data_IF_979192934279
#
_entry.id   IF_979192934279
#
_cell.length_a   1.000
_cell.length_b   1.000
_cell.length_c   1.000
_cell.angle_alpha   90.00
_cell.angle_beta   90.00
_cell.angle_gamma   90.00
#
_symmetry.space_group_name_H-M   'P 1'
#
loop_
_entity.id
_entity.type
_entity.pdbx_description
1 polymer ?
#
# COMPACT_ATOMS: atom_id res chain seq x y z
N UNK A 1 16.22 -23.89 -12.67
CA UNK A 1 15.36 -23.96 -11.73
C UNK A 1 15.04 -25.84 -11.96
N UNK A 2 14.83 -25.94 -10.97
CA UNK A 2 14.33 -27.49 -10.47
C UNK A 2 12.91 -27.43 -10.20
N UNK A 3 12.24 -28.12 -11.46
CA UNK A 3 10.58 -28.13 -12.09
C UNK A 3 10.04 -28.83 -10.53
N UNK A 4 10.57 -29.59 -9.94
CA UNK A 4 10.09 -29.95 -8.58
C UNK A 4 9.84 -29.64 -7.95
N UNK A 5 10.79 -28.48 -7.77
CA UNK A 5 10.99 -27.78 -6.27
C UNK A 5 10.94 -26.51 -6.14
N UNK A 6 11.01 -25.86 -7.37
CA UNK A 6 10.93 -24.29 -7.45
C UNK A 6 12.40 -23.79 -7.45
N UNK A 7 13.09 -24.55 -6.96
CA UNK A 7 14.64 -23.81 -6.80
C UNK A 7 15.47 -23.65 -7.72
N UNK A 8 15.56 -22.38 -7.06
CA UNK A 8 16.77 -21.53 -8.06
C UNK A 8 18.17 -21.48 -7.54
N UNK A 9 19.21 -22.12 -8.62
CA UNK A 9 20.32 -22.22 -8.13
C UNK A 9 21.40 -21.58 -9.16
N UNK A 10 22.14 -20.77 -8.64
CA UNK A 10 22.83 -19.77 -9.04
C UNK A 10 24.67 -21.05 -9.63
N UNK A 11 24.48 -21.17 -10.98
CA UNK A 11 25.87 -21.26 -11.63
C UNK A 11 26.76 -20.73 -11.66
N UNK A 12 27.49 -20.99 -11.36
CA UNK A 12 29.20 -19.96 -11.39
C UNK A 12 30.04 -21.18 -11.89
N UNK A 13 30.66 -20.23 -13.19
CA UNK A 13 31.72 -21.32 -13.85
C UNK A 13 32.69 -20.55 -13.62
N UNK A 14 34.42 -21.73 -13.56
CA UNK A 14 35.87 -21.05 -13.14
C UNK A 14 35.87 -20.34 -12.41
N UNK A 15 35.33 -20.52 -10.79
CA UNK A 15 35.34 -19.90 -9.88
C UNK A 15 36.76 -19.74 -8.88
N UNK A 16 37.00 -18.66 -8.38
CA UNK A 16 38.03 -18.81 -7.49
C UNK A 16 37.83 -18.78 -6.36
N UNK A 17 37.83 -19.42 -5.38
CA UNK A 17 37.55 -19.46 -3.84
C UNK A 17 38.69 -18.89 -3.02
N UNK A 18 38.93 -17.80 -1.67
CA UNK A 18 39.94 -17.50 -1.24
C UNK A 18 38.86 -17.41 0.24
N UNK A 19 39.50 -18.51 0.78
CA UNK A 19 39.63 -18.50 1.95
C UNK A 19 40.68 -17.80 3.06
N UNK A 20 40.25 -17.27 4.17
CA UNK A 20 41.47 -16.98 5.16
C UNK A 20 41.00 -15.44 5.67
N UNK A 21 41.82 -14.95 6.88
CA UNK A 21 41.60 -13.86 7.52
C UNK A 21 42.70 -13.04 7.05
N UNK A 22 41.61 -11.29 6.30
CA UNK A 22 42.81 -10.52 6.12
C UNK A 22 44.25 -10.32 6.84
N UNK A 23 44.99 -10.07 6.63
CA UNK A 23 46.19 -9.78 7.74
C UNK A 23 47.49 -11.07 8.10
N UNK A 24 46.69 -11.93 7.43
CA UNK A 24 47.31 -12.98 8.58
C UNK A 24 48.09 -14.22 7.64
N UNK A 25 48.28 -13.87 6.62
CA UNK A 25 49.20 -14.28 5.32
C UNK A 25 48.48 -16.41 5.23
N UNK A 26 47.78 -16.09 6.28
CA UNK A 26 47.12 -17.45 5.37
C UNK A 26 45.98 -17.35 4.80
N UNK A 27 46.22 -18.27 3.55
CA UNK A 27 45.09 -17.89 3.20
C UNK A 27 44.92 -18.93 1.74
N UNK A 28 43.67 -19.67 1.89
CA UNK A 28 43.62 -21.07 1.37
C UNK A 28 42.92 -20.75 0.26
N UNK A 29 43.47 -21.12 -1.33
CA UNK A 29 42.71 -20.85 -2.75
C UNK A 29 41.93 -22.33 -3.03
N UNK A 30 40.83 -22.32 -3.69
CA UNK A 30 40.28 -23.25 -4.25
C UNK A 30 40.10 -23.21 -5.71
N UNK A 31 40.05 -23.36 -6.26
CA UNK A 31 39.72 -23.57 -7.90
C UNK A 31 38.50 -24.65 -8.47
N UNK A 32 37.35 -24.17 -9.03
CA UNK A 32 36.34 -24.98 -8.78
C UNK A 32 35.86 -25.01 -10.77
N UNK A 33 35.07 -25.67 -11.39
CA UNK A 33 35.13 -25.69 -12.91
C UNK A 33 33.91 -24.83 -12.70
N UNK A 34 32.78 -25.83 -11.69
CA UNK A 34 31.74 -25.41 -11.78
C UNK A 34 31.10 -25.49 -10.31
N UNK A 35 30.77 -24.16 -9.72
CA UNK A 35 30.10 -24.35 -8.22
C UNK A 35 28.84 -23.90 -8.32
N UNK A 36 27.18 -24.71 -7.75
CA UNK A 36 25.99 -23.95 -7.85
C UNK A 36 25.83 -24.17 -6.41
N UNK A 37 25.38 -22.67 -6.24
CA UNK A 37 24.78 -22.02 -4.96
C UNK A 37 22.76 -21.94 -4.71
N UNK A 38 22.92 -22.61 -4.36
CA UNK A 38 21.15 -22.18 -3.71
C UNK A 38 20.82 -21.13 -3.84
N UNK A 39 19.83 -20.24 -4.20
CA UNK A 39 19.36 -19.50 -4.15
C UNK A 39 18.59 -19.58 -2.95
N UNK A 40 18.82 -18.21 -1.91
CA UNK A 40 17.31 -18.84 -1.00
C UNK A 40 15.68 -18.61 -1.91
N UNK A 41 14.67 -18.79 -1.14
CA UNK A 41 13.43 -18.65 -1.65
C UNK A 41 13.49 -17.75 -1.96
N UNK A 42 12.73 -17.02 -3.46
CA UNK A 42 12.10 -15.68 -3.40
C UNK A 42 11.04 -14.99 -2.17
N UNK A 43 12.05 -14.27 -1.53
CA UNK A 43 11.08 -13.27 -0.62
C UNK A 43 9.62 -12.54 -1.36
N UNK A 44 8.79 -13.16 -0.96
CA UNK A 44 7.06 -13.02 -1.53
C UNK A 44 6.77 -12.06 -2.47
N UNK A 45 7.96 -10.97 -2.85
CA UNK A 45 7.39 -10.05 -3.43
C UNK A 45 6.79 -10.25 -4.94
N UNK A 46 6.85 -11.21 -5.30
CA UNK A 46 6.39 -11.90 -6.68
C UNK A 46 4.89 -11.98 -7.02
N UNK A 47 4.29 -12.52 -5.86
CA UNK A 47 2.37 -12.44 -6.02
C UNK A 47 1.76 -11.46 -5.98
N UNK A 48 2.06 -10.00 -5.68
CA UNK A 48 1.33 -8.49 -5.96
C UNK A 48 1.54 -8.32 -7.09
N UNK A 49 2.37 -8.39 -7.98
CA UNK A 49 2.89 -7.88 -9.21
C UNK A 49 2.54 -9.08 -10.11
N UNK A 50 2.44 -10.61 -9.96
CA UNK A 50 1.49 -11.29 -11.12
C UNK A 50 0.23 -11.11 -10.95
N UNK A 51 -0.51 -10.97 -9.62
CA UNK A 51 -1.68 -10.26 -9.53
C UNK A 51 -2.36 -8.98 -10.20
N UNK A 52 -1.24 -8.14 -10.13
CA UNK A 52 -1.51 -6.42 -10.90
C UNK A 52 -1.55 -6.62 -12.20
N UNK A 53 -0.58 -7.78 -12.99
CA UNK A 53 -0.74 -7.67 -14.54
C UNK A 53 -2.29 -8.73 -14.97
N UNK A 54 -2.86 -9.28 -13.80
CA UNK A 54 -3.90 -10.22 -14.61
C UNK A 54 -5.12 -9.40 -15.16
N UNK A 55 -5.27 -9.92 -16.14
CA UNK A 55 -6.81 -9.43 -16.66
C UNK A 55 -8.17 -9.43 -16.08
N UNK A 56 -9.02 -8.64 -15.33
CA UNK A 56 -9.85 -8.10 -14.38
C UNK A 56 -10.82 -9.34 -14.71
N UNK A 57 -11.25 -9.89 -15.80
CA UNK A 57 -12.70 -11.14 -15.96
C UNK A 57 -12.08 -12.40 -15.12
N UNK A 58 -10.35 -12.11 -14.88
CA UNK A 58 -9.91 -14.07 -14.48
C UNK A 58 -9.90 -13.46 -12.96
N UNK A 59 -9.79 -12.17 -12.63
CA UNK A 59 -9.91 -12.39 -11.04
C UNK A 59 -11.47 -12.33 -10.64
N UNK A 60 -12.04 -12.57 -11.26
CA UNK A 60 -14.22 -12.58 -11.03
C UNK A 60 -14.41 -14.06 -10.38
N UNK A 61 -13.68 -14.96 -11.64
CA UNK A 61 -13.22 -16.22 -11.40
C UNK A 61 -12.31 -16.84 -10.46
N UNK A 62 -11.98 -16.31 -9.75
CA UNK A 62 -10.96 -17.16 -8.46
C UNK A 62 -11.46 -16.70 -7.35
N UNK A 63 -11.49 -17.46 -6.37
CA UNK A 63 -11.93 -17.48 -5.16
C UNK A 63 -10.68 -17.09 -3.91
N UNK A 64 -9.47 -16.79 -4.52
CA UNK A 64 -8.69 -16.65 -3.40
C UNK A 64 -8.36 -15.58 -3.27
N UNK A 65 -7.80 -15.23 -2.11
CA UNK A 65 -8.28 -13.67 -1.12
C UNK A 65 -6.98 -12.61 -1.88
N UNK A 66 -6.46 -13.27 -2.69
CA UNK A 66 -5.39 -11.91 -2.93
C UNK A 66 -6.00 -11.70 -4.02
N UNK A 67 -6.59 -12.59 -5.21
CA UNK A 67 -7.16 -12.17 -6.29
C UNK A 67 -8.63 -11.20 -5.50
N UNK A 68 -9.14 -11.53 -4.66
CA UNK A 68 -10.64 -11.06 -4.28
C UNK A 68 -9.95 -9.06 -3.81
N UNK A 69 -9.04 -9.22 -3.14
CA UNK A 69 -8.31 -8.01 -2.58
C UNK A 69 -8.06 -6.87 -3.58
N UNK A 70 -6.80 -7.56 -4.93
CA UNK A 70 -6.81 -7.08 -6.05
C UNK A 70 -8.22 -6.47 -6.91
N UNK A 71 -8.95 -7.05 -6.68
CA UNK A 71 -10.04 -6.88 -7.37
C UNK A 71 -10.90 -5.77 -6.84
N UNK A 72 -11.19 -5.64 -5.37
CA UNK A 72 -11.62 -4.82 -4.48
C UNK A 72 -10.72 -3.65 -4.75
N UNK A 73 -9.87 -3.48 -4.64
CA UNK A 73 -8.56 -2.60 -4.71
C UNK A 73 -8.66 -1.22 -6.23
N UNK A 74 -8.81 -2.28 -7.40
CA UNK A 74 -9.00 -1.54 -8.63
C UNK A 74 -10.36 -1.07 -7.93
N UNK A 75 -11.45 -1.15 -7.74
CA UNK A 75 -12.89 -0.81 -7.44
C UNK A 75 -12.60 0.52 -6.67
N UNK A 76 -11.76 0.39 -5.33
CA UNK A 76 -11.78 1.14 -4.72
C UNK A 76 -10.73 2.25 -5.37
N UNK A 77 -10.28 2.56 -6.22
CA UNK A 77 -9.12 3.62 -6.97
C UNK A 77 -10.21 4.43 -7.67
N UNK A 78 -11.17 3.38 -8.30
CA UNK A 78 -12.58 4.59 -8.67
C UNK A 78 -13.27 5.01 -7.50
N UNK A 79 -13.55 4.14 -6.88
CA UNK A 79 -14.81 5.26 -5.74
C UNK A 79 -13.60 6.33 -4.94
N UNK A 80 -12.11 6.32 -4.67
CA UNK A 80 -11.30 7.05 -4.09
C UNK A 80 -11.97 8.61 -3.97
N UNK A 81 -12.44 8.55 -5.69
CA UNK A 81 -12.25 9.97 -6.59
C UNK A 81 -13.80 10.43 -6.15
N UNK A 82 -14.59 9.78 -5.96
CA UNK A 82 -16.12 10.73 -5.81
C UNK A 82 -16.20 10.87 -3.94
N UNK A 83 -15.83 9.86 -3.46
CA UNK A 83 -15.46 10.11 -2.11
C UNK A 83 -14.67 11.16 -1.46
N UNK A 84 -13.41 11.64 -2.31
CA UNK A 84 -12.22 12.76 -1.80
C UNK A 84 -13.03 14.23 -2.21
N UNK A 85 -13.86 14.36 -3.27
CA UNK A 85 -14.13 15.53 -3.83
C UNK A 85 -15.47 15.88 -2.61
N UNK A 86 -15.87 14.57 -2.48
CA UNK A 86 -17.51 14.75 -1.22
C UNK A 86 -17.02 15.19 -0.07
N UNK A 87 -15.91 15.82 0.18
CA UNK A 87 -14.80 16.01 1.35
C UNK A 87 -14.31 17.34 1.29
N UNK A 88 -13.59 17.18 0.09
CA UNK A 88 -12.76 18.73 -0.56
C UNK A 88 -13.91 20.07 -0.82
N UNK A 89 -14.85 19.73 -1.11
CA UNK A 89 -15.52 20.64 -1.61
C UNK A 89 -15.85 21.51 -0.22
N UNK A 90 -16.50 20.87 1.12
CA UNK A 90 -16.60 21.70 1.77
C UNK A 90 -15.77 22.43 3.07
N UNK A 91 -14.65 21.71 2.08
CA UNK A 91 -13.37 22.61 2.87
C UNK A 91 -12.86 23.00 2.06
N UNK A 92 -13.12 23.29 1.01
CA UNK A 92 -12.67 24.49 0.08
C UNK A 92 -13.38 25.89 0.21
N UNK A 93 -14.48 25.96 1.12
CA UNK A 93 -14.61 27.39 2.09
C UNK A 93 -13.94 27.75 2.70
N UNK A 94 -12.70 28.98 2.18
CA UNK A 94 -11.52 29.80 2.79
C UNK A 94 -12.69 30.62 3.34
N UNK A 95 -12.16 31.21 4.73
CA UNK A 95 -12.67 32.74 5.19
C UNK A 95 -11.20 33.69 4.57
N UNK A 96 -11.66 34.93 4.60
CA UNK A 96 -10.86 35.93 3.63
C UNK A 96 -9.84 36.17 4.39
N UNK A 97 -9.46 35.49 5.70
CA UNK A 97 -8.84 36.21 7.01
C UNK A 97 -7.36 34.40 7.17
N UNK A 98 -7.92 33.33 6.82
CA UNK A 98 -7.06 32.01 6.81
C UNK A 98 -6.31 31.99 5.49
N UNK A 99 -5.10 32.06 5.65
CA UNK A 99 -4.14 31.78 4.28
C UNK A 99 -4.88 30.96 3.20
N UNK A 100 -4.26 31.22 2.13
CA UNK A 100 -4.76 30.17 1.23
C UNK A 100 -4.75 28.82 1.44
N UNK A 101 -3.97 28.43 2.03
CA UNK A 101 -3.26 26.77 2.53
C UNK A 101 -3.36 26.50 3.69
N UNK A 102 -4.35 27.18 4.18
CA UNK A 102 -4.84 26.84 5.65
C UNK A 102 -5.36 25.32 5.93
N UNK A 103 -6.26 24.99 5.11
CA UNK A 103 -7.23 23.71 4.91
C UNK A 103 -6.51 22.71 3.84
N UNK A 104 -5.59 23.22 2.89
CA UNK A 104 -5.05 22.03 1.91
C UNK A 104 -4.25 21.12 2.98
N UNK A 105 -3.76 21.32 3.77
CA UNK A 105 -2.74 20.45 4.77
C UNK A 105 -3.68 19.68 5.57
N UNK A 106 -5.46 20.11 6.15
CA UNK A 106 -5.60 18.44 6.62
C UNK A 106 -6.53 18.39 5.39
N UNK A 107 -6.94 18.44 4.55
CA UNK A 107 -7.31 17.96 3.54
C UNK A 107 -6.64 16.54 2.54
N UNK A 108 -5.34 17.28 2.60
CA UNK A 108 -4.23 16.22 2.29
C UNK A 108 -3.82 14.77 3.32
N UNK A 109 -4.08 15.20 4.53
CA UNK A 109 -3.84 14.57 5.61
C UNK A 109 -5.02 13.27 5.27
N UNK A 110 -6.37 13.81 5.53
CA UNK A 110 -7.19 12.81 5.22
C UNK A 110 -7.33 12.13 3.91
N UNK A 111 -6.93 12.40 2.53
CA UNK A 111 -6.71 12.12 1.51
C UNK A 111 -5.58 10.63 2.19
N UNK A 112 -4.50 11.32 2.72
CA UNK A 112 -2.97 10.43 2.91
C UNK A 112 -4.00 9.25 4.05
N UNK A 113 -4.58 9.45 5.05
CA UNK A 113 -5.25 8.96 5.82
C UNK A 113 -5.78 7.50 5.45
N UNK A 114 -6.79 7.82 4.10
CA UNK A 114 -8.23 7.32 3.60
C UNK A 114 -6.76 6.25 2.18
N UNK A 115 -6.64 6.58 1.56
CA UNK A 115 -4.96 6.12 0.83
C UNK A 115 -4.84 5.20 1.70
N UNK A 116 -3.88 5.30 2.40
CA UNK A 116 -2.98 4.28 3.51
C UNK A 116 -3.98 3.04 4.49
N UNK A 117 -4.67 3.73 4.95
CA UNK A 117 -6.34 2.53 5.30
C UNK A 117 -6.43 1.88 4.28
N UNK A 118 -6.64 1.91 2.94
CA UNK A 118 -7.26 1.33 1.78
C UNK A 118 -5.96 0.46 1.60
N UNK A 119 -4.89 0.79 1.69
CA UNK A 119 -3.63 -0.06 1.25
C UNK A 119 -3.09 -1.39 2.62
N UNK A 120 -3.49 -0.91 3.81
CA UNK A 120 -3.58 -1.98 5.04
C UNK A 120 -4.80 -2.90 4.66
N UNK A 121 -5.68 -2.26 4.10
CA UNK A 121 -6.93 -3.48 3.98
C UNK A 121 -6.43 -4.28 3.17
N UNK A 122 -6.65 -3.57 2.01
CA UNK A 122 -5.92 -4.83 0.94
C UNK A 122 -4.73 -5.63 1.11
N UNK A 123 -3.80 -5.20 2.13
CA UNK A 123 -2.88 -6.08 2.42
C UNK A 123 -3.35 -7.30 3.52
N UNK A 124 -4.26 -7.36 4.75
CA UNK A 124 -4.74 -7.85 4.90
C UNK A 124 -5.19 -8.91 4.65
N UNK A 125 -6.92 -8.18 3.20
CA UNK A 125 -7.48 -9.52 2.29
C UNK A 125 -6.59 -10.59 1.89
N UNK A 126 -5.31 -9.47 0.87
CA UNK A 126 -4.64 -10.61 0.64
C UNK A 126 -3.40 -11.80 1.45
N UNK A 127 -3.62 -11.27 2.49
CA UNK A 127 -2.97 -12.30 3.50
C UNK A 127 -3.76 -13.33 4.34
N UNK A 128 -5.40 -13.08 4.24
CA UNK A 128 -6.43 -13.90 4.51
C UNK A 128 -7.01 -13.33 6.02
N UNK A 129 -6.13 -12.37 6.58
CA UNK A 129 -6.41 -12.18 8.13
C UNK A 129 -7.78 -11.75 7.79
N UNK A 130 -7.95 -10.75 6.75
CA UNK A 130 -9.46 -9.82 6.73
C UNK A 130 -10.55 -10.79 5.53
N UNK A 131 -12.00 -10.83 6.13
CA UNK A 131 -12.42 -11.91 5.44
C UNK A 131 -12.59 -10.66 4.28
N UNK A 132 -12.65 -11.00 3.07
CA UNK A 132 -13.06 -10.29 1.39
C UNK A 132 -14.47 -9.63 1.49
N UNK A 133 -15.51 -10.28 2.44
CA UNK A 133 -16.69 -9.95 2.33
C UNK A 133 -16.68 -8.38 3.05
N UNK A 134 -16.11 -8.69 3.70
CA UNK A 134 -15.97 -6.87 4.62
C UNK A 134 -14.86 -5.69 3.50
N UNK A 135 -13.65 -6.80 3.52
CA UNK A 135 -12.59 -6.26 2.64
C UNK A 135 -12.45 -4.81 2.98
N UNK A 136 -12.23 -3.76 1.62
CA UNK A 136 -12.20 -2.58 1.81
C UNK A 136 -13.38 -1.64 2.17
N UNK A 137 -14.54 -2.18 2.04
CA UNK A 137 -15.87 -1.59 1.81
C UNK A 137 -16.16 -0.86 3.13
N UNK A 138 -15.82 -1.34 3.96
CA UNK A 138 -15.62 -0.54 5.56
C UNK A 138 -15.53 0.89 5.78
N UNK A 139 -14.33 0.99 4.98
CA UNK A 139 -13.30 2.28 4.75
C UNK A 139 -14.29 3.13 4.16
N UNK A 140 -14.70 2.70 3.04
CA UNK A 140 -15.21 3.55 1.99
C UNK A 140 -16.32 4.12 2.78
N UNK A 141 -17.21 3.01 3.48
CA UNK A 141 -18.46 4.02 3.98
C UNK A 141 -18.43 5.01 5.03
N UNK A 142 -17.12 4.75 5.80
CA UNK A 142 -16.23 5.63 6.99
C UNK A 142 -16.31 6.89 6.22
N UNK A 143 -15.34 6.93 5.15
CA UNK A 143 -15.20 8.48 4.54
C UNK A 143 -16.34 8.47 3.52
N UNK A 144 -17.53 8.57 2.82
CA UNK A 144 -18.43 8.64 3.09
C UNK A 144 -19.13 9.23 3.33
N UNK A 145 -19.07 8.60 5.17
CA UNK A 145 -20.30 8.96 6.28
C UNK A 145 -19.34 10.50 6.83
N UNK A 146 -18.04 10.65 6.53
CA UNK A 146 -17.66 11.95 6.97
C UNK A 146 -17.94 12.79 6.03
N UNK A 147 -17.84 12.22 5.02
CA UNK A 147 -17.74 13.83 3.69
C UNK A 147 -19.18 13.97 3.92
N UNK A 148 -20.26 12.95 3.99
CA UNK A 148 -22.03 13.70 4.20
C UNK A 148 -21.76 14.43 5.18
N UNK A 149 -21.49 13.85 6.70
CA UNK A 149 -21.74 14.98 7.88
C UNK A 149 -21.09 16.31 7.60
N UNK A 150 -20.03 16.15 7.10
CA UNK A 150 -19.60 17.39 6.44
C UNK A 150 -20.27 18.62 5.69
N UNK A 151 -20.63 17.98 4.89
CA UNK A 151 -21.90 18.54 3.60
C UNK A 151 -23.11 19.00 4.72
N UNK A 152 -23.84 18.04 5.39
CA UNK A 152 -24.79 18.44 5.96
C UNK A 152 -24.56 19.23 6.95
N UNK A 153 -23.87 19.30 7.70
CA UNK A 153 -23.59 19.90 9.24
C UNK A 153 -21.96 21.06 8.70
N UNK A 154 -22.28 21.88 8.31
CA UNK A 154 -21.16 22.79 7.86
C UNK A 154 -20.57 23.55 9.39
N UNK A 155 -21.55 23.90 9.51
CA UNK A 155 -20.56 24.49 11.11
C UNK A 155 -20.25 23.35 12.49
N UNK A 156 -20.05 22.30 12.26
CA UNK A 156 -19.45 21.64 12.99
C UNK A 156 -17.80 21.33 12.05
N UNK A 157 -17.38 21.36 10.94
CA UNK A 157 -16.28 21.67 10.33
C UNK A 157 -15.60 22.78 10.57
N UNK A 158 -16.32 23.76 10.84
CA UNK A 158 -15.47 24.81 11.58
C UNK A 158 -14.96 24.92 12.82
N UNK A 159 -15.12 23.99 13.44
CA UNK A 159 -14.23 23.76 14.68
C UNK A 159 -13.32 22.69 15.16
N UNK A 160 -13.45 21.96 13.59
CA UNK A 160 -11.72 21.03 13.30
C UNK A 160 -10.55 22.64 12.33
N UNK A 161 -11.19 23.33 12.39
CA UNK A 161 -10.32 24.08 11.92
C UNK A 161 -9.63 24.75 13.13
N UNK A 162 -8.65 24.03 13.39
CA UNK A 162 -7.61 24.70 14.41
C UNK A 162 -7.23 26.37 13.93
N UNK A 163 -7.64 27.48 14.82
CA UNK A 163 -7.73 28.49 14.47
C UNK A 163 -8.42 29.42 15.00
N UNK A 164 -8.94 29.26 16.36
CA UNK A 164 -9.27 30.91 17.17
C UNK A 164 -8.85 30.95 18.20
N UNK A 165 -8.06 31.36 18.83
CA UNK A 165 -7.40 32.73 19.92
C UNK A 165 -8.87 33.18 20.02
N UNK A 166 -10.06 33.36 20.63
CA UNK A 166 -10.65 34.00 21.35
C UNK A 166 -10.05 35.21 22.34
N UNK A 167 -10.44 36.27 21.50
CA UNK A 167 -10.57 37.68 21.97
C UNK A 167 -11.35 37.80 22.04
N UNK A 168 -11.71 38.11 23.35
CA UNK A 168 -13.60 39.03 23.68
C UNK A 168 -12.99 39.77 24.75
N UNK A 169 -12.44 41.08 24.75
CA UNK A 169 -12.76 42.35 25.20
C UNK A 169 -11.60 42.08 26.44
#
# INVERSE_FOLDING_TARGET
VNPETGARFMRLENVLQYDGTPGTGNFNVAQFDVHSILLPEPTEFEEILEEETMATAELFASNSPEHQAELQWRLSIVLLIPVITLIAIPMSKIDPRQGRYGKLIPAALIYAAYFLLLQFCRDLVAEGSLSAVIGLWWVHVIFIAIGFVMFCFPNLAYHLSLGRRRLMS
#
